data_IF_927096588976
#
_entry.id   IF_927096588976
#
_cell.length_a   1.000
_cell.length_b   1.000
_cell.length_c   1.000
_cell.angle_alpha   90.00
_cell.angle_beta   90.00
_cell.angle_gamma   90.00
#
_symmetry.space_group_name_H-M   'P 1'
#
loop_
_entity.id
_entity.type
_entity.pdbx_description
1 polymer ?
#
# COMPACT_ATOMS: atom_id res chain seq x y z
N UNK A 1 6.60 -18.40 -29.68
CA UNK A 1 4.82 -18.69 -29.69
C UNK A 1 4.32 -16.80 -29.53
N UNK A 2 3.87 -16.30 -30.49
CA UNK A 2 3.37 -15.12 -29.99
C UNK A 2 2.81 -14.72 -29.22
N UNK A 3 2.80 -14.16 -28.10
CA UNK A 3 1.18 -14.01 -27.38
C UNK A 3 0.58 -12.86 -28.29
N UNK A 4 -0.64 -12.64 -29.03
CA UNK A 4 -1.10 -11.99 -29.29
C UNK A 4 -2.02 -10.97 -28.12
N UNK A 5 -1.79 -9.78 -28.18
CA UNK A 5 -2.40 -8.99 -27.68
C UNK A 5 -4.27 -9.21 -28.06
N UNK A 6 -4.80 -9.25 -26.55
CA UNK A 6 -6.00 -9.25 -26.26
C UNK A 6 -6.43 -7.80 -26.66
N UNK A 7 -6.43 -6.98 -27.14
CA UNK A 7 -7.55 -5.63 -27.32
C UNK A 7 -8.87 -6.01 -26.64
N UNK A 8 -9.25 -6.22 -25.54
CA UNK A 8 -10.04 -6.42 -24.66
C UNK A 8 -10.66 -4.80 -24.87
N UNK A 9 -11.59 -5.15 -25.91
CA UNK A 9 -12.91 -3.98 -25.88
C UNK A 9 -13.47 -4.09 -24.33
N UNK A 10 -12.96 -3.22 -23.32
CA UNK A 10 -13.56 -3.12 -22.09
C UNK A 10 -15.10 -2.70 -22.49
N UNK A 11 -15.87 -3.37 -22.48
CA UNK A 11 -17.59 -3.46 -22.82
C UNK A 11 -17.88 -3.21 -21.14
N UNK A 12 -17.29 -2.29 -20.46
CA UNK A 12 -17.33 -2.40 -19.13
C UNK A 12 -18.47 -0.92 -18.99
N UNK A 13 -19.61 -1.03 -18.49
CA UNK A 13 -20.53 0.20 -18.88
C UNK A 13 -19.76 1.33 -17.23
N UNK A 14 -19.47 2.35 -17.89
CA UNK A 14 -19.33 3.86 -16.58
C UNK A 14 -20.29 3.64 -15.50
N UNK A 15 -19.56 3.06 -14.18
CA UNK A 15 -20.22 3.26 -13.19
C UNK A 15 -19.36 4.25 -11.78
N UNK A 16 -19.95 4.83 -11.72
CA UNK A 16 -18.91 6.06 -10.74
C UNK A 16 -19.22 5.74 -9.35
N UNK A 17 -18.50 6.09 -8.46
CA UNK A 17 -18.47 5.75 -7.15
C UNK A 17 -19.62 7.20 -6.05
N UNK A 18 -20.32 6.97 -5.63
CA UNK A 18 -20.76 7.50 -4.90
C UNK A 18 -19.99 8.75 -4.30
N UNK A 19 -20.42 9.83 -3.89
CA UNK A 19 -19.59 11.14 -3.55
C UNK A 19 -19.38 11.16 -1.94
N UNK A 20 -20.40 10.32 -1.71
CA UNK A 20 -20.16 9.70 0.01
C UNK A 20 -19.22 8.80 0.40
N UNK A 21 -18.89 8.33 -0.57
CA UNK A 21 -17.99 6.85 -0.67
C UNK A 21 -16.53 7.45 -1.09
N UNK A 22 -16.56 8.39 -2.20
CA UNK A 22 -15.47 9.04 -2.55
C UNK A 22 -14.56 9.76 -1.40
N UNK A 23 -15.58 10.52 -0.55
CA UNK A 23 -14.87 11.15 0.66
C UNK A 23 -14.45 10.29 1.49
N UNK A 24 -15.31 8.88 1.58
CA UNK A 24 -14.59 7.93 2.83
C UNK A 24 -13.62 7.49 2.21
N UNK A 25 -12.85 6.70 1.24
CA UNK A 25 -11.93 6.64 0.43
C UNK A 25 -10.93 7.46 0.65
N UNK A 26 -10.98 8.67 0.08
CA UNK A 26 -9.96 9.73 0.90
C UNK A 26 -9.55 9.90 2.08
N UNK A 27 -10.21 9.67 2.90
CA UNK A 27 -10.09 9.95 4.24
C UNK A 27 -9.55 8.59 4.97
N UNK A 28 -10.10 7.34 4.64
CA UNK A 28 -9.61 6.17 5.00
C UNK A 28 -7.88 5.97 4.31
N UNK A 29 -7.53 6.65 3.36
CA UNK A 29 -6.44 6.69 2.56
C UNK A 29 -5.60 8.21 3.28
N UNK A 30 -6.05 8.81 4.10
CA UNK A 30 -5.25 9.76 5.23
C UNK A 30 -4.96 10.56 4.37
N UNK A 31 -5.67 11.05 2.93
CA UNK A 31 -4.87 11.99 1.67
C UNK A 31 -4.60 13.04 2.93
N UNK A 32 -3.30 13.97 1.90
CA UNK A 32 -2.86 14.97 2.70
C UNK A 32 -2.45 16.05 2.02
N UNK A 33 -2.54 17.56 1.93
CA UNK A 33 -1.77 18.37 0.89
C UNK A 33 -0.07 17.88 0.54
N UNK A 34 0.00 18.03 -0.90
CA UNK A 34 0.88 17.41 -1.83
C UNK A 34 1.24 16.03 -1.85
N UNK A 35 0.55 15.03 -1.50
CA UNK A 35 0.11 13.76 -2.01
C UNK A 35 0.12 13.87 -3.42
N UNK A 36 0.38 13.06 -4.28
CA UNK A 36 0.62 12.54 -5.53
C UNK A 36 -0.57 11.61 -5.20
N UNK A 37 -1.85 11.68 -6.00
CA UNK A 37 -3.03 10.75 -6.27
C UNK A 37 -3.17 10.69 -7.32
N UNK A 38 -3.12 9.18 -7.74
CA UNK A 38 -3.53 8.31 -8.99
C UNK A 38 -4.52 7.44 -8.80
N UNK A 39 -5.44 7.69 -9.87
CA UNK A 39 -6.65 7.08 -9.96
C UNK A 39 -6.61 6.32 -10.77
N UNK A 40 -6.92 5.23 -10.85
CA UNK A 40 -7.03 4.01 -12.39
C UNK A 40 -8.01 3.71 -12.88
N UNK A 41 -8.95 3.80 -13.82
CA UNK A 41 -10.13 4.24 -14.46
C UNK A 41 -11.06 5.20 -13.96
N UNK A 42 -10.39 6.42 -14.37
CA UNK A 42 -10.85 7.82 -13.41
C UNK A 42 -12.43 8.31 -13.84
N UNK A 43 -12.69 7.72 -14.51
CA UNK A 43 -14.40 8.06 -15.05
C UNK A 43 -14.43 9.84 -15.35
N UNK A 44 -15.44 10.13 -14.40
CA UNK A 44 -15.82 11.85 -14.62
C UNK A 44 -14.64 11.97 -13.55
N UNK A 45 -13.81 11.81 -12.82
CA UNK A 45 -12.41 12.35 -12.50
C UNK A 45 -12.99 12.52 -11.14
N UNK A 46 -14.07 12.65 -10.60
CA UNK A 46 -14.17 12.71 -9.23
C UNK A 46 -13.50 12.99 -8.38
N UNK A 47 -13.07 11.44 -7.94
CA UNK A 47 -12.13 11.18 -6.99
C UNK A 47 -10.77 12.67 -6.82
N UNK A 48 -10.14 11.99 -7.89
CA UNK A 48 -8.66 13.49 -7.85
C UNK A 48 -9.37 14.90 -8.07
N UNK A 49 -10.31 15.05 -8.23
CA UNK A 49 -10.89 16.41 -8.46
C UNK A 49 -11.81 16.97 -6.87
N UNK A 50 -11.68 16.24 -6.55
CA UNK A 50 -12.51 15.77 -4.54
C UNK A 50 -11.02 15.98 -4.15
N UNK A 51 -9.92 15.17 -4.16
CA UNK A 51 -8.51 15.40 -3.24
C UNK A 51 -8.06 16.38 -3.95
N UNK A 52 -8.33 17.05 -4.77
CA UNK A 52 -7.27 18.44 -4.81
C UNK A 52 -8.06 19.53 -4.42
N UNK A 53 -9.59 19.00 -4.10
CA UNK A 53 -10.62 20.19 -3.77
C UNK A 53 -10.33 20.23 -2.58
N UNK A 54 -10.31 19.39 -1.55
CA UNK A 54 -10.38 19.01 -0.32
C UNK A 54 -9.10 19.22 0.51
N UNK A 55 -8.14 18.47 -0.04
CA UNK A 55 -7.05 17.91 0.19
C UNK A 55 -6.00 18.70 -0.48
N UNK A 56 -6.06 19.24 -0.99
CA UNK A 56 -4.94 20.05 -1.77
C UNK A 56 -3.96 18.92 -2.37
N UNK A 57 -4.34 17.71 -2.82
CA UNK A 57 -3.45 16.98 -3.37
C UNK A 57 -3.42 16.97 -5.14
N UNK A 58 -2.36 16.35 -5.36
CA UNK A 58 -2.04 16.53 -6.88
C UNK A 58 -1.89 15.24 -7.33
N UNK A 59 -2.05 15.03 -8.99
CA UNK A 59 -1.36 13.83 -9.59
C UNK A 59 -2.38 13.60 -10.83
N UNK A 60 -3.14 12.29 -10.95
CA UNK A 60 -3.67 12.37 -12.06
C UNK A 60 -4.28 10.88 -12.64
N UNK A 61 -5.72 11.37 -13.34
CA UNK A 61 -6.51 9.85 -13.25
C UNK A 61 -5.99 9.63 -14.67
N UNK A 62 -6.16 8.03 -15.09
CA UNK A 62 -6.51 7.59 -16.18
C UNK A 62 -7.57 6.85 -16.79
N UNK A 63 -8.05 6.88 -17.95
CA UNK A 63 -9.33 6.47 -18.74
C UNK A 63 -9.31 6.07 -20.09
N UNK A 64 -9.74 5.36 -20.32
CA UNK A 64 -9.60 4.84 -22.03
C UNK A 64 -10.72 5.27 -22.80
N UNK A 65 -12.38 5.86 -22.09
CA UNK A 65 -12.80 7.19 -22.83
C UNK A 65 -12.71 8.25 -23.19
N UNK A 66 -12.27 8.50 -24.42
CA UNK A 66 -11.77 9.66 -24.76
C UNK A 66 -13.00 11.07 -24.07
N UNK A 67 -14.21 10.78 -24.01
CA UNK A 67 -15.40 11.79 -23.73
C UNK A 67 -15.17 12.19 -22.58
N UNK A 68 -15.05 11.25 -21.59
CA UNK A 68 -14.89 10.64 -19.74
C UNK A 68 -13.61 11.94 -19.78
N UNK A 69 -12.60 11.45 -20.69
CA UNK A 69 -11.17 12.49 -19.90
C UNK A 69 -11.41 13.63 -20.75
N UNK A 70 -12.05 14.19 -21.60
CA UNK A 70 -12.42 15.66 -21.87
C UNK A 70 -13.00 16.27 -20.78
N UNK A 71 -14.45 15.75 -20.62
CA UNK A 71 -15.23 16.00 -19.51
C UNK A 71 -14.46 16.32 -18.06
N UNK A 72 -13.80 15.10 -17.84
CA UNK A 72 -13.17 15.32 -16.65
C UNK A 72 -11.77 16.22 -16.38
N UNK A 73 -10.93 16.99 -17.41
CA UNK A 73 -10.20 18.00 -18.01
C UNK A 73 -10.82 19.29 -17.88
N UNK A 74 -12.11 19.35 -18.45
CA UNK A 74 -12.93 20.83 -18.61
C UNK A 74 -13.82 21.11 -17.01
N UNK A 75 -13.88 20.09 -15.92
CA UNK A 75 -14.16 19.87 -15.02
C UNK A 75 -13.83 20.51 -14.23
N UNK A 76 -12.23 19.59 -14.31
CA UNK A 76 -10.96 20.51 -13.25
C UNK A 76 -10.38 21.59 -13.71
N UNK A 77 -10.85 22.15 -14.44
CA UNK A 77 -11.00 23.97 -15.17
C UNK A 77 -11.99 24.52 -14.31
N UNK A 78 -13.14 24.07 -14.42
CA UNK A 78 -14.00 24.75 -14.44
C UNK A 78 -14.23 25.26 -12.65
N UNK A 79 -13.80 24.22 -11.80
CA UNK A 79 -13.58 23.75 -10.66
C UNK A 79 -12.07 24.63 -9.94
N UNK A 80 -11.05 24.96 -10.87
CA UNK A 80 -10.22 25.50 -10.63
C UNK A 80 -8.58 24.43 -9.69
N UNK A 81 -8.57 23.47 -10.22
CA UNK A 81 -7.89 22.59 -9.84
C UNK A 81 -6.68 21.96 -11.13
N UNK A 82 -7.11 21.99 -12.50
CA UNK A 82 -6.44 21.73 -13.45
C UNK A 82 -4.78 21.62 -13.59
N UNK A 83 -4.65 23.23 -12.40
CA UNK A 83 -2.78 23.25 -12.08
C UNK A 83 -2.80 21.66 -11.61
N UNK A 84 -3.06 20.98 -10.97
CA UNK A 84 -2.92 20.08 -9.72
C UNK A 84 -3.20 18.74 -10.34
N UNK A 85 -4.29 18.45 -11.09
CA UNK A 85 -4.89 17.34 -11.42
C UNK A 85 -5.07 17.42 -13.51
N UNK A 86 -4.46 16.63 -13.75
CA UNK A 86 -4.79 16.11 -15.05
C UNK A 86 -5.52 14.56 -15.06
N UNK A 87 -6.33 14.70 -16.21
CA UNK A 87 -7.10 13.36 -16.68
C UNK A 87 -6.37 13.09 -18.26
N UNK A 88 -5.88 11.44 -18.12
CA UNK A 88 -4.90 11.58 -19.27
C UNK A 88 -5.92 10.15 -20.28
N UNK A 89 -5.93 9.90 -21.73
CA UNK A 89 -6.57 8.75 -22.49
C UNK A 89 -5.57 7.90 -22.17
N UNK A 90 -5.79 6.75 -21.20
CA UNK A 90 -4.99 5.37 -21.16
C UNK A 90 -5.14 4.31 -20.69
N UNK A 91 -4.27 2.93 -21.32
CA UNK A 91 -4.47 2.19 -20.67
C UNK A 91 -3.57 1.88 -19.19
N UNK A 92 -4.80 1.21 -17.99
CA UNK A 92 -4.21 1.65 -16.72
C UNK A 92 -3.48 0.89 -16.35
N UNK A 93 -3.36 -0.50 -17.10
CA UNK A 93 -2.56 -1.60 -17.39
C UNK A 93 -1.37 -1.40 -17.93
N UNK A 94 -0.87 -0.06 -18.46
CA UNK A 94 0.20 0.32 -19.07
C UNK A 94 0.78 1.76 -18.58
N UNK A 95 -0.33 2.30 -17.95
CA UNK A 95 0.33 3.59 -16.99
C UNK A 95 0.98 3.23 -16.25
N UNK A 96 1.99 4.52 -15.44
CA UNK A 96 3.12 3.93 -14.53
C UNK A 96 2.68 4.62 -13.57
N UNK A 97 2.88 4.39 -12.86
CA UNK A 97 2.29 4.82 -11.34
C UNK A 97 3.41 4.84 -9.91
N UNK A 98 4.43 4.62 -9.80
CA UNK A 98 5.78 4.42 -9.44
C UNK A 98 5.45 5.76 -8.40
N UNK A 99 5.42 7.04 -8.77
CA UNK A 99 5.63 8.01 -8.05
C UNK A 99 4.30 8.25 -6.95
N UNK A 100 3.22 7.14 -6.85
CA UNK A 100 1.83 7.20 -6.19
C UNK A 100 2.24 7.50 -4.59
N UNK A 101 1.80 8.37 -3.61
CA UNK A 101 1.44 8.41 -2.33
C UNK A 101 0.10 7.64 -2.27
N UNK A 102 -0.80 7.63 -2.64
CA UNK A 102 -1.94 7.01 -2.98
C UNK A 102 -2.45 6.81 -4.24
N UNK A 103 -3.18 5.37 -4.31
CA UNK A 103 -3.70 4.79 -5.38
C UNK A 103 -5.24 4.51 -5.20
N UNK A 104 -6.24 4.93 -6.24
CA UNK A 104 -7.42 4.90 -5.84
C UNK A 104 -7.88 3.77 -7.13
N UNK A 105 -9.04 3.14 -6.74
CA UNK A 105 -9.45 2.17 -7.66
C UNK A 105 -11.09 1.84 -7.21
N UNK A 106 -12.14 2.14 -8.73
CA UNK A 106 -13.24 1.51 -8.56
C UNK A 106 -13.41 0.82 -10.01
N UNK A 107 -12.78 -0.55 -10.06
CA UNK A 107 -12.64 -1.85 -11.03
C UNK A 107 -13.10 -2.87 -11.07
N UNK A 108 -13.05 -3.72 -11.82
CA UNK A 108 -14.08 -4.91 -11.47
C UNK A 108 -12.53 -6.07 -10.67
N UNK A 109 -13.29 -6.93 -10.10
CA UNK A 109 -12.16 -8.02 -9.43
C UNK A 109 -11.31 -8.57 -10.11
N UNK A 110 -11.60 -9.22 -11.39
CA UNK A 110 -10.33 -9.41 -11.92
C UNK A 110 -9.25 -8.53 -12.14
N UNK A 111 -9.45 -7.14 -12.47
CA UNK A 111 -8.65 -6.30 -13.12
C UNK A 111 -8.02 -5.88 -11.86
N UNK A 112 -8.44 -6.09 -10.58
CA UNK A 112 -7.80 -6.02 -9.17
C UNK A 112 -6.43 -6.68 -9.11
N UNK A 113 -7.13 -7.95 -9.36
CA UNK A 113 -6.08 -9.00 -9.16
C UNK A 113 -4.89 -9.09 -9.87
N UNK A 114 -5.16 -8.24 -11.37
CA UNK A 114 -4.21 -8.52 -12.22
C UNK A 114 -3.05 -7.37 -11.86
N UNK A 115 -3.55 -6.33 -11.38
CA UNK A 115 -3.40 -4.89 -11.34
C UNK A 115 -2.61 -5.06 -9.85
N UNK A 116 -2.51 -6.30 -8.52
CA UNK A 116 -1.87 -6.49 -7.93
C UNK A 116 -0.43 -6.81 -7.86
N UNK A 117 0.18 -7.73 -8.43
CA UNK A 117 1.72 -8.06 -8.44
C UNK A 117 2.24 -6.24 -8.97
N UNK A 118 1.82 -5.13 -10.09
CA UNK A 118 2.32 -4.13 -10.37
C UNK A 118 2.66 -3.47 -9.36
N UNK A 119 1.44 -3.13 -8.54
CA UNK A 119 1.15 -2.51 -7.13
C UNK A 119 2.04 -2.54 -6.31
N UNK A 120 2.41 -3.97 -5.94
CA UNK A 120 3.27 -4.51 -5.07
C UNK A 120 5.23 -4.39 -5.41
N UNK A 121 4.74 -4.87 -6.79
CA UNK A 121 6.12 -4.11 -7.67
C UNK A 121 6.78 -2.77 -7.74
N UNK A 122 5.86 -2.19 -8.22
CA UNK A 122 6.22 -0.73 -8.52
C UNK A 122 6.41 0.42 -7.75
N UNK A 123 5.02 0.54 -6.64
CA UNK A 123 4.89 1.39 -5.73
C UNK A 123 5.80 1.30 -4.64
N UNK A 124 6.51 2.70 -4.50
CA UNK A 124 7.46 3.11 -2.90
C UNK A 124 6.25 2.12 -1.39
N UNK A 125 7.02 1.79 -0.81
CA UNK A 125 6.53 0.56 0.63
C UNK A 125 6.01 2.57 1.48
N UNK A 126 4.70 2.10 1.96
CA UNK A 126 4.08 3.25 2.19
C UNK A 126 3.22 4.18 1.64
N UNK A 127 3.25 3.27 -0.24
CA UNK A 127 1.94 3.92 -0.68
C UNK A 127 0.44 3.35 -0.12
N UNK A 128 -0.18 3.78 0.02
CA UNK A 128 -1.80 3.66 0.48
C UNK A 128 -2.42 3.23 -0.76
N UNK A 129 -3.23 2.45 -1.09
CA UNK A 129 -4.29 2.18 -1.92
C UNK A 129 -5.56 1.51 -1.79
N UNK A 130 -6.26 2.33 -2.42
CA UNK A 130 -7.86 2.72 -1.37
C UNK A 130 -8.93 2.30 -2.51
N UNK A 131 -9.78 1.32 -2.39
CA UNK A 131 -10.29 0.68 -3.60
C UNK A 131 -12.04 0.11 -3.12
N UNK A 132 -12.90 0.94 -3.94
CA UNK A 132 -14.10 0.58 -3.65
C UNK A 132 -14.64 -0.74 -4.16
N UNK A 133 -15.13 -1.36 -3.09
CA UNK A 133 -16.25 -2.57 -3.54
C UNK A 133 -15.60 -3.98 -3.62
N UNK A 134 -14.19 -4.05 -4.55
CA UNK A 134 -13.28 -4.59 -4.88
C UNK A 134 -12.32 -5.28 -3.37
N UNK A 135 -12.08 -6.19 -3.18
CA UNK A 135 -10.87 -6.64 -2.64
C UNK A 135 -9.45 -6.94 -3.54
N UNK A 136 -8.56 -7.12 -2.70
CA UNK A 136 -7.41 -7.28 -3.45
C UNK A 136 -7.09 -9.18 -3.15
N UNK A 137 -7.94 -9.87 -3.19
CA UNK A 137 -7.67 -10.83 -2.75
C UNK A 137 -6.97 -12.01 -1.59
N UNK A 138 -6.12 -12.76 -1.76
CA UNK A 138 -5.50 -12.89 -0.20
C UNK A 138 -4.63 -12.30 0.64
N UNK A 139 -4.19 -10.60 -0.47
CA UNK A 139 -3.57 -9.76 0.12
C UNK A 139 -5.08 -9.16 1.32
N UNK A 140 -4.71 -8.97 2.66
CA UNK A 140 -5.26 -8.59 3.56
C UNK A 140 -5.31 -7.19 3.42
N UNK A 141 -6.70 -6.19 3.61
CA UNK A 141 -6.63 -4.94 3.91
C UNK A 141 -5.83 -4.72 5.26
N UNK A 142 -5.42 -3.22 5.43
CA UNK A 142 -5.19 -2.81 6.47
C UNK A 142 -5.85 -1.97 7.35
N UNK A 143 -7.32 -1.86 6.45
CA UNK A 143 -8.53 -1.45 7.24
C UNK A 143 -9.78 -1.59 6.36
N UNK A 144 -10.72 -1.79 6.69
CA UNK A 144 -12.06 -1.96 5.51
C UNK A 144 -12.93 -1.54 6.37
N UNK A 145 -14.37 -0.69 5.74
CA UNK A 145 -15.15 -0.30 6.39
C UNK A 145 -16.35 0.03 5.25
N UNK A 146 -17.49 -0.47 5.74
CA UNK A 146 -18.92 -0.93 4.76
C UNK A 146 -19.53 0.51 5.47
N UNK A 147 -20.07 1.11 4.34
CA UNK A 147 -21.14 2.54 4.74
C UNK A 147 -22.25 2.54 3.77
N UNK A 148 -23.49 2.96 4.24
CA UNK A 148 -24.57 3.57 3.42
C UNK A 148 -24.14 3.97 1.82
N UNK A 149 -24.68 3.83 0.86
CA UNK A 149 -24.37 4.53 -0.38
C UNK A 149 -25.32 4.26 -1.18
N UNK A 150 -26.79 5.14 -0.58
CA UNK A 150 -28.25 5.13 -1.66
C UNK A 150 -27.73 5.86 -3.05
N UNK A 151 -27.15 6.47 -3.22
CA UNK A 151 -26.89 7.03 -4.29
C UNK A 151 -26.02 5.95 -5.28
N UNK A 152 -25.97 4.82 -4.75
CA UNK A 152 -25.23 4.00 -5.74
C UNK A 152 -26.26 3.08 -6.81
N UNK A 153 -25.60 3.40 -7.95
CA UNK A 153 -25.74 3.39 -8.96
C UNK A 153 -26.32 1.45 -9.75
N UNK A 154 -25.57 1.02 -9.37
CA UNK A 154 -25.69 -0.74 -9.52
C UNK A 154 -25.61 -1.49 -8.02
N UNK A 155 -25.83 -2.84 -7.97
CA UNK A 155 -25.80 -3.57 -6.87
C UNK A 155 -26.86 -3.41 -5.89
N UNK A 156 -27.32 -4.83 -5.37
CA UNK A 156 -28.96 -4.94 -4.50
C UNK A 156 -28.47 -4.34 -3.43
N UNK A 157 -27.25 -4.37 -2.74
CA UNK A 157 -27.18 -3.77 -1.42
C UNK A 157 -26.74 -2.14 -1.78
N UNK A 158 -27.85 -0.57 -0.97
CA UNK A 158 -27.49 0.87 -1.28
C UNK A 158 -26.49 0.79 -0.19
N UNK A 159 -25.27 0.10 -0.20
CA UNK A 159 -24.34 0.33 0.43
C UNK A 159 -22.96 -0.08 -0.02
N UNK A 160 -21.92 0.49 0.25
CA UNK A 160 -20.25 0.39 -0.76
C UNK A 160 -19.46 -0.15 0.68
N UNK A 161 -18.20 -0.96 0.24
CA UNK A 161 -16.78 -1.47 0.96
C UNK A 161 -16.14 -0.71 0.44
N UNK A 162 -15.08 0.26 1.66
CA UNK A 162 -14.31 0.69 0.76
C UNK A 162 -13.14 -0.05 1.81
N UNK A 163 -11.84 -0.10 1.04
CA UNK A 163 -10.57 -1.44 1.62
C UNK A 163 -9.28 -0.33 1.56
N UNK A 164 -8.61 -0.27 2.24
CA UNK A 164 -7.13 0.01 2.49
C UNK A 164 -5.90 -0.67 2.74
N UNK A 165 -5.07 -0.58 1.71
CA UNK A 165 -3.69 -1.42 1.91
C UNK A 165 -2.98 -0.16 1.84
N UNK A 166 -1.51 -0.97 2.79
CA UNK A 166 -0.47 0.03 2.37
C UNK A 166 0.59 -1.03 2.22
N UNK A 167 1.61 -0.54 0.70
CA UNK A 167 2.45 -1.49 0.17
C UNK A 167 3.38 -1.72 1.33
N UNK A 168 4.02 -3.32 1.40
CA UNK A 168 4.68 -3.08 2.68
C UNK A 168 6.31 -3.36 1.77
N UNK A 169 7.22 -3.10 2.49
CA UNK A 169 8.76 -2.93 1.74
C UNK A 169 9.02 -4.23 1.89
N UNK A 170 9.99 -4.89 1.04
CA UNK A 170 10.36 -5.97 0.66
C UNK A 170 11.35 -6.67 2.10
N UNK A 171 11.22 -7.08 2.57
CA UNK A 171 12.46 -8.16 3.75
C UNK A 171 12.70 -9.66 3.83
N UNK A 172 11.78 -10.25 3.17
CA UNK A 172 12.15 -11.58 2.72
C UNK A 172 13.59 -11.87 2.42
N UNK A 173 14.32 -12.87 3.02
CA UNK A 173 15.65 -13.20 2.90
C UNK A 173 16.32 -13.38 3.97
N UNK A 174 17.87 -13.24 3.98
CA UNK A 174 18.88 -13.61 4.67
C UNK A 174 19.32 -11.92 5.15
N UNK A 175 19.45 -11.43 6.93
CA UNK A 175 19.85 -10.69 7.26
C UNK A 175 20.77 -11.01 8.61
N UNK A 176 22.19 -9.96 8.87
CA UNK A 176 22.68 -9.77 10.02
C UNK A 176 22.22 -8.58 10.67
N UNK A 177 21.92 -9.18 11.79
CA UNK A 177 22.00 -8.09 12.37
C UNK A 177 22.66 -7.66 13.67
N UNK A 178 23.18 -6.47 14.13
CA UNK A 178 23.69 -5.93 15.16
C UNK A 178 22.75 -5.15 16.39
N UNK A 179 22.50 -5.45 17.75
CA UNK A 179 21.88 -5.27 18.22
C UNK A 179 22.76 -4.45 19.72
N UNK A 180 22.81 -3.60 19.90
CA UNK A 180 23.62 -2.54 20.92
C UNK A 180 22.54 -2.14 21.81
N UNK A 181 23.24 -3.04 23.09
CA UNK A 181 22.64 -2.79 24.85
C UNK A 181 23.89 -2.29 25.55
N UNK A 182 23.56 -0.86 25.50
CA UNK A 182 24.51 0.08 26.46
C UNK A 182 25.89 0.33 25.68
N UNK A 183 26.76 -0.29 25.87
CA UNK A 183 28.52 -0.33 25.67
C UNK A 183 28.47 -1.83 24.71
N UNK A 184 27.51 -2.56 24.98
CA UNK A 184 27.68 -4.54 24.01
C UNK A 184 27.13 -3.94 23.17
N UNK A 185 27.78 -5.11 21.91
CA UNK A 185 27.04 -5.61 20.89
C UNK A 185 26.63 -6.81 20.90
N UNK A 186 25.91 -7.16 20.40
CA UNK A 186 25.59 -8.56 19.86
C UNK A 186 24.96 -9.01 18.91
N UNK A 187 25.46 -9.72 17.54
CA UNK A 187 25.21 -10.13 16.62
C UNK A 187 24.58 -11.23 16.55
N UNK A 188 23.45 -11.42 15.87
CA UNK A 188 22.42 -12.67 15.31
C UNK A 188 21.95 -12.52 13.80
N UNK A 189 21.56 -13.88 13.47
CA UNK A 189 21.68 -13.59 11.57
C UNK A 189 19.53 -14.05 11.46
N UNK A 190 18.78 -13.62 10.73
CA UNK A 190 17.71 -13.76 11.02
C UNK A 190 17.65 -14.08 8.90
N UNK A 191 16.96 -14.98 9.47
CA UNK A 191 16.30 -15.46 7.97
C UNK A 191 14.74 -15.50 8.27
N UNK A 192 13.56 -14.27 7.01
CA UNK A 192 12.67 -13.66 7.21
C UNK A 192 12.43 -14.62 5.12
N UNK A 193 10.79 -14.37 5.98
CA UNK A 193 9.91 -14.97 4.94
C UNK A 193 8.83 -14.11 5.30
N UNK A 194 8.06 -13.65 3.76
CA UNK A 194 7.41 -12.77 3.61
C UNK A 194 5.93 -13.05 3.16
N UNK A 195 5.08 -12.77 3.93
CA UNK A 195 3.84 -13.02 2.79
C UNK A 195 2.91 -11.04 3.01
N UNK A 196 3.19 -10.48 1.96
CA UNK A 196 2.91 -9.16 1.90
C UNK A 196 3.45 -8.38 3.39
N UNK A 197 2.05 -8.13 3.96
CA UNK A 197 2.60 -7.33 5.29
C UNK A 197 2.77 -8.30 6.45
N UNK A 198 2.60 -9.48 6.17
CA UNK A 198 2.82 -10.71 7.57
C UNK A 198 4.34 -11.34 7.01
N UNK A 199 5.17 -11.42 8.49
CA UNK A 199 6.54 -11.40 8.05
C UNK A 199 6.96 -12.44 9.57
N UNK A 200 7.37 -13.86 8.89
CA UNK A 200 7.69 -14.84 9.82
C UNK A 200 9.20 -15.35 9.45
N UNK A 201 10.09 -16.32 10.13
CA UNK A 201 11.07 -16.21 9.49
C UNK A 201 12.20 -17.24 11.26
N UNK A 202 13.31 -17.26 11.44
CA UNK A 202 14.42 -17.48 12.05
C UNK A 202 15.29 -16.85 12.32
N UNK A 203 15.70 -16.47 14.09
CA UNK A 203 16.80 -15.85 14.80
C UNK A 203 17.56 -17.32 14.70
N UNK A 204 19.02 -17.30 14.01
CA UNK A 204 20.25 -17.75 14.26
C UNK A 204 21.05 -17.46 15.66
N UNK A 205 21.43 -17.72 16.59
CA UNK A 205 22.37 -17.34 17.44
C UNK A 205 23.64 -17.49 17.52
N UNK A 206 24.95 -16.82 17.61
CA UNK A 206 25.85 -16.71 17.65
C UNK A 206 26.86 -18.47 18.01
N UNK A 207 25.88 -18.64 19.21
CA UNK A 207 26.47 -19.95 20.21
C UNK A 207 25.69 -21.26 19.40
N UNK A 208 25.38 -20.99 18.34
CA UNK A 208 24.53 -22.29 17.52
C UNK A 208 22.82 -22.44 17.77
N UNK A 209 22.22 -23.08 17.21
CA UNK A 209 20.70 -23.08 17.55
C UNK A 209 19.74 -21.66 16.75
N UNK A 210 18.69 -21.99 16.54
CA UNK A 210 17.79 -20.58 15.91
C UNK A 210 16.47 -20.95 16.38
N UNK A 211 15.66 -20.08 16.47
CA UNK A 211 14.27 -19.82 17.32
C UNK A 211 13.41 -18.87 16.35
N UNK A 212 11.91 -19.57 16.07
CA UNK A 212 11.26 -19.10 15.50
C UNK A 212 11.07 -17.53 15.79
N UNK A 213 10.42 -16.91 14.39
CA UNK A 213 9.89 -15.67 14.66
C UNK A 213 8.28 -16.15 13.83
N UNK A 214 7.31 -15.71 14.55
CA UNK A 214 5.83 -16.06 13.87
C UNK A 214 5.15 -14.89 13.85
N UNK A 215 5.13 -13.53 14.64
CA UNK A 215 4.27 -12.76 14.60
C UNK A 215 5.01 -11.20 13.82
N UNK A 216 5.74 -11.21 12.76
CA UNK A 216 6.44 -10.13 12.26
C UNK A 216 5.63 -9.31 11.32
N UNK A 217 5.50 -8.03 11.70
CA UNK A 217 4.02 -7.50 10.69
C UNK A 217 4.67 -6.03 10.00
N UNK A 218 4.84 -5.56 8.74
CA UNK A 218 5.21 -4.01 8.29
C UNK A 218 3.76 -3.41 8.22
N UNK A 219 4.37 -2.22 8.31
CA UNK A 219 3.16 -1.09 7.87
C UNK A 219 3.99 -0.29 6.79
N UNK A 220 3.67 -0.10 5.55
CA UNK A 220 4.95 0.73 4.16
C UNK A 220 6.28 0.06 4.88
N UNK A 221 7.53 0.77 5.22
CA UNK A 221 8.71 0.49 5.32
C UNK A 221 9.19 0.19 6.95
N UNK A 222 8.24 0.54 7.47
CA UNK A 222 8.16 0.14 9.60
C UNK A 222 7.52 -1.42 9.47
N UNK A 223 8.74 -2.48 10.41
CA UNK A 223 8.89 -3.32 10.37
C UNK A 223 8.93 -3.59 12.27
N UNK A 224 8.08 -4.55 12.74
CA UNK A 224 8.06 -4.98 14.02
C UNK A 224 8.34 -6.59 14.06
N UNK A 225 9.01 -7.26 14.40
CA UNK A 225 9.64 -8.32 14.59
C UNK A 225 9.68 -8.90 16.42
N UNK A 226 8.92 -9.78 16.80
CA UNK A 226 8.67 -10.20 17.89
C UNK A 226 9.60 -11.40 17.88
N UNK A 227 11.11 -11.44 18.98
CA UNK A 227 12.21 -11.70 19.09
C UNK A 227 12.02 -13.03 20.32
N UNK A 228 11.84 -14.30 20.26
CA UNK A 228 12.00 -14.77 21.28
C UNK A 228 12.49 -14.58 22.63
N UNK A 229 12.19 -15.41 23.62
CA UNK A 229 13.35 -15.14 24.94
C UNK A 229 14.57 -15.94 24.75
N UNK A 230 15.40 -15.21 25.10
CA UNK A 230 16.79 -16.09 24.98
C UNK A 230 17.70 -15.73 23.80
N UNK A 231 17.04 -14.57 22.90
CA UNK A 231 17.91 -14.32 21.60
C UNK A 231 18.32 -12.91 22.06
N UNK A 232 17.50 -11.52 22.89
CA UNK A 232 18.66 -10.75 23.38
C UNK A 232 18.39 -10.88 24.70
N UNK A 233 17.33 -11.17 25.58
CA UNK A 233 16.95 -10.81 27.00
C UNK A 233 16.48 -12.62 27.06
N UNK A 234 16.23 -12.34 28.52
CA UNK A 234 15.29 -13.13 29.37
C UNK A 234 13.71 -13.16 28.82
N UNK A 235 13.46 -12.06 28.57
CA UNK A 235 11.64 -12.18 28.09
C UNK A 235 11.96 -11.52 26.52
N UNK A 236 10.78 -11.78 26.05
CA UNK A 236 10.14 -11.68 24.67
C UNK A 236 11.07 -9.96 24.36
N UNK A 237 11.01 -9.46 23.04
CA UNK A 237 11.61 -8.61 22.69
C UNK A 237 11.10 -8.23 21.23
N UNK A 238 10.55 -6.70 21.51
CA UNK A 238 10.27 -6.53 20.10
C UNK A 238 11.63 -5.56 19.28
N UNK A 239 11.92 -6.47 18.39
CA UNK A 239 12.67 -5.51 16.62
C UNK A 239 11.23 -4.19 16.21
N UNK A 240 11.43 -2.82 16.49
CA UNK A 240 10.78 -2.08 15.99
C UNK A 240 11.65 -1.05 14.89
N UNK A 241 11.39 -1.18 13.95
CA UNK A 241 12.48 0.13 13.04
C UNK A 241 12.07 -0.15 11.59
N UNK A 242 12.51 0.57 10.94
CA UNK A 242 12.48 1.08 9.32
C UNK A 242 13.60 0.20 8.11
N UNK A 243 13.01 0.25 6.84
CA UNK A 243 13.70 -0.49 6.04
C UNK A 243 14.02 0.40 4.96
N UNK A 244 14.93 0.41 4.31
CA UNK A 244 15.69 1.22 3.75
C UNK A 244 16.46 0.21 2.43
N UNK A 245 16.17 0.07 1.81
CA UNK A 245 16.61 -1.03 0.44
C UNK A 245 17.38 -2.14 1.60
N UNK A 246 18.58 -2.33 1.56
CA UNK A 246 19.27 -3.79 1.83
C UNK A 246 19.70 -2.88 3.06
N UNK A 247 19.15 -1.92 4.10
CA UNK A 247 19.04 -2.26 5.33
C UNK A 247 17.92 -1.66 6.32
N UNK A 248 17.91 -2.02 7.25
CA UNK A 248 16.96 -2.06 8.29
C UNK A 248 17.69 -1.09 9.89
N UNK A 249 17.22 -0.64 10.51
CA UNK A 249 17.57 0.08 11.53
C UNK A 249 16.16 0.66 12.84
N UNK A 250 16.17 0.80 13.83
CA UNK A 250 15.59 1.42 14.80
C UNK A 250 15.90 0.40 16.60
N UNK A 251 14.88 0.42 17.24
CA UNK A 251 14.94 0.26 18.53
C UNK A 251 14.85 -1.29 18.73
N UNK A 252 14.72 -1.63 20.10
CA UNK A 252 14.72 -2.69 20.65
C UNK A 252 13.17 -2.27 21.91
N UNK A 253 12.32 -2.95 22.21
CA UNK A 253 11.81 -2.56 23.00
C UNK A 253 10.99 -3.66 23.86
N UNK A 254 10.98 -3.16 24.93
CA UNK A 254 10.18 -4.24 26.21
C UNK A 254 8.97 -3.43 26.62
N UNK A 255 7.70 -4.15 26.76
CA UNK A 255 6.53 -3.57 27.20
C UNK A 255 6.30 -2.04 27.00
N UNK A 256 6.76 -1.09 25.80
CA UNK A 256 6.86 -0.13 24.92
C UNK A 256 7.70 0.96 25.63
N UNK A 257 8.92 0.25 26.69
CA UNK A 257 10.49 0.54 26.49
C UNK A 257 11.52 0.35 25.75
N UNK A 258 11.99 1.65 25.51
CA UNK A 258 12.99 1.48 24.57
C UNK A 258 14.50 0.72 25.55
N UNK A 259 15.17 -0.37 25.00
CA UNK A 259 15.93 -0.84 26.17
C UNK A 259 17.42 -1.07 25.00
N UNK A 260 17.49 -1.14 23.90
CA UNK A 260 18.89 -1.20 23.30
C UNK A 260 18.53 -0.44 21.59
N UNK A 261 19.36 -0.11 20.87
CA UNK A 261 19.30 -0.14 19.29
C UNK A 261 19.51 -0.88 18.37
N UNK A 262 19.65 -1.04 16.86
CA UNK A 262 19.31 -2.31 16.34
C UNK A 262 19.84 -1.94 15.03
N UNK A 263 20.29 -2.58 13.88
CA UNK A 263 20.78 -2.27 12.54
C UNK A 263 20.75 -3.93 12.24
N UNK A 264 20.35 -3.43 10.91
CA UNK A 264 20.56 -5.26 10.21
C UNK A 264 21.12 -4.43 8.51
N UNK A 265 22.05 -5.66 7.96
CA UNK A 265 22.12 -5.26 6.43
C UNK A 265 21.83 -7.12 6.12
N UNK A 266 20.80 -6.74 4.52
CA UNK A 266 20.69 -7.77 3.93
C UNK A 266 22.02 -8.71 3.57
N UNK A 267 21.96 -9.94 3.62
CA UNK A 267 23.23 -10.72 3.21
C UNK A 267 22.98 -11.12 1.42
N UNK A 268 23.91 -10.87 0.76
CA UNK A 268 23.84 -11.24 -0.71
C UNK A 268 23.37 -12.13 -1.28
#
# INVERSE_FOLDING_TARGET
MLAQGVDKELDTPYVPTPQAVVNRMLELAEVKPGDTVIDLGSGDGRIMITAAQKYGARGFGVELDPRLVRSSNDEARRVGVADRVKFLQQDLFKTDFHEADVLTLYLLPDVNMALRPRILAELKPGTRVVSHDYDMGVWRPEAQETLPAPDKAVGARKESTVYLWIVPAKVEGAWEIEIRIGRKARRISLALEQQYQRVSGTARLPEGGSLPISEGRLRGDELRLTLPRGVVARDPVDLVGRVAGDSLSGTVRRADREIATWSALRRP
#
